data_IF_407707142019
#
_entry.id   IF_407707142019
#
_cell.length_a   1.000
_cell.length_b   1.000
_cell.length_c   1.000
_cell.angle_alpha   90.00
_cell.angle_beta   90.00
_cell.angle_gamma   90.00
#
_symmetry.space_group_name_H-M   'P 1'
#
loop_
_entity.id
_entity.type
_entity.pdbx_description
1 polymer ?
#
# COMPACT_ATOMS: atom_id res chain seq x y z
N UNK A 1 10.92 10.17 -0.08
CA UNK A 1 11.17 9.08 0.75
C UNK A 1 12.33 7.73 0.69
N UNK A 2 12.76 7.26 1.20
CA UNK A 2 14.58 6.68 1.07
C UNK A 2 13.61 4.91 0.57
N UNK A 3 14.25 4.33 -0.28
CA UNK A 3 13.79 3.28 -0.94
C UNK A 3 12.83 2.05 -0.20
N UNK A 4 13.54 2.00 1.82
CA UNK A 4 13.29 1.31 2.47
C UNK A 4 11.90 2.14 3.08
N UNK A 5 11.60 3.29 3.59
CA UNK A 5 10.42 3.74 3.64
C UNK A 5 9.44 3.10 2.44
N UNK A 6 9.60 3.03 1.19
CA UNK A 6 8.73 3.12 0.09
C UNK A 6 8.51 1.68 0.04
N UNK A 7 9.22 0.68 0.42
CA UNK A 7 8.94 -0.76 0.44
C UNK A 7 8.45 -1.03 1.61
N UNK A 8 8.03 -0.58 2.85
CA UNK A 8 7.44 -0.78 3.79
C UNK A 8 6.12 -0.50 3.59
N UNK A 9 5.61 1.01 3.39
CA UNK A 9 4.66 1.72 3.04
C UNK A 9 3.93 0.81 2.11
N UNK A 10 4.76 0.29 1.28
CA UNK A 10 3.76 -1.03 0.18
C UNK A 10 3.36 -2.26 0.61
N UNK A 11 3.93 -2.79 1.55
CA UNK A 11 3.93 -3.79 2.58
C UNK A 11 2.89 -3.40 3.47
N UNK A 12 2.41 -2.60 4.25
CA UNK A 12 1.24 -1.63 4.83
C UNK A 12 0.33 -1.95 4.50
N UNK A 13 0.21 -1.38 3.27
CA UNK A 13 -0.97 -1.20 2.19
C UNK A 13 -1.60 -2.78 1.79
N UNK A 14 -0.59 -3.62 1.43
CA UNK A 14 -1.04 -4.82 1.27
C UNK A 14 -1.24 -5.54 2.51
N UNK A 15 -1.24 -5.29 3.52
CA UNK A 15 -2.17 -5.67 5.35
C UNK A 15 -2.65 -5.01 5.14
N UNK A 16 -3.13 -3.46 4.32
CA UNK A 16 -4.77 -3.35 4.95
C UNK A 16 -5.41 -4.03 3.88
N UNK A 17 -5.59 -4.40 2.40
CA UNK A 17 -5.88 -4.40 1.73
C UNK A 17 -6.21 -5.73 2.03
N UNK A 18 -5.75 -6.51 2.43
CA UNK A 18 -6.07 -8.42 3.27
C UNK A 18 -6.66 -8.09 4.31
N UNK A 19 -6.62 -6.81 5.54
CA UNK A 19 -8.09 -6.86 6.60
C UNK A 19 -9.00 -6.12 5.86
N UNK A 20 -9.53 -5.99 4.62
CA UNK A 20 -10.89 -5.41 4.30
C UNK A 20 -10.17 -3.95 4.25
N UNK A 21 -9.78 -3.50 3.30
CA UNK A 21 -9.57 -1.89 2.90
C UNK A 21 -10.82 -1.04 2.87
N UNK A 22 -11.80 -1.02 3.64
CA UNK A 22 -12.99 -0.41 3.64
C UNK A 22 -13.10 1.37 2.81
N UNK A 23 -11.95 2.01 2.89
CA UNK A 23 -11.77 3.58 2.41
C UNK A 23 -10.62 3.36 1.39
N UNK A 24 -10.38 2.15 0.51
CA UNK A 24 -9.90 2.29 -0.28
C UNK A 24 -8.41 2.77 -0.52
N UNK A 25 -7.89 3.06 0.72
CA UNK A 25 -6.74 3.61 0.82
C UNK A 25 -5.25 2.96 0.34
N UNK A 26 -5.86 1.75 1.31
CA UNK A 26 -4.08 0.28 0.19
C UNK A 26 -4.16 0.51 -1.19
N UNK A 27 -5.50 0.50 -1.55
CA UNK A 27 -5.70 -0.25 -2.61
C UNK A 27 -5.12 1.22 -3.85
N UNK A 28 -5.84 2.62 -3.49
CA UNK A 28 -4.97 3.68 -4.01
C UNK A 28 -3.52 3.67 -3.98
N UNK A 29 -3.19 3.82 -2.86
CA UNK A 29 -1.63 3.79 -2.82
C UNK A 29 -0.37 2.87 -3.19
N UNK A 30 -1.13 1.77 -3.83
CA UNK A 30 -0.50 0.67 -4.38
C UNK A 30 -0.49 0.62 -6.03
N UNK A 31 -1.61 1.14 -6.40
CA UNK A 31 -1.60 1.93 -7.84
C UNK A 31 -1.29 3.16 -8.16
N UNK A 32 -0.78 3.61 -7.46
CA UNK A 32 0.07 5.16 -7.43
C UNK A 32 1.36 4.83 -7.28
N UNK A 33 1.89 3.55 -6.77
CA UNK A 33 3.20 3.54 -6.98
C UNK A 33 3.68 1.77 -7.71
N UNK A 34 2.53 1.40 -8.50
CA UNK A 34 2.82 0.48 -9.70
C UNK A 34 3.17 -1.09 -8.77
N UNK A 35 2.22 -0.96 -7.76
CA UNK A 35 2.34 -2.41 -6.75
C UNK A 35 1.29 -3.34 -6.92
N UNK A 36 0.73 -2.77 -7.71
CA UNK A 36 -1.06 -3.65 -8.38
C UNK A 36 -1.07 -3.03 -9.68
#
# INVERSE_FOLDING_TARGET
MSNETKKRRIAEAWALLRKGDQFGIGRRFLIQHGAL
#
